data_IF_732827346696
#
_entry.id   IF_732827346696
#
_cell.length_a   1.000
_cell.length_b   1.000
_cell.length_c   1.000
_cell.angle_alpha   90.00
_cell.angle_beta   90.00
_cell.angle_gamma   90.00
#
_symmetry.space_group_name_H-M   'P 1'
#
loop_
_entity.id
_entity.type
_entity.pdbx_description
1 polymer ?
#
# COMPACT_ATOMS: atom_id res chain seq x y z
N UNK A 1 56.62 -21.59 -14.11
CA UNK A 1 55.64 -21.07 -13.57
C UNK A 1 53.79 -20.89 -13.97
N UNK A 2 53.43 -21.52 -13.22
CA UNK A 2 51.89 -21.58 -13.15
C UNK A 2 51.03 -20.73 -12.43
N UNK A 3 51.04 -19.24 -12.90
CA UNK A 3 50.21 -18.45 -11.74
C UNK A 3 48.80 -18.79 -11.87
N UNK A 4 48.67 -18.92 -10.43
CA UNK A 4 47.33 -18.83 -9.53
C UNK A 4 46.83 -18.03 -9.57
N UNK A 5 45.62 -17.83 -10.51
CA UNK A 5 45.03 -16.43 -9.92
C UNK A 5 43.86 -16.74 -9.07
N UNK A 6 43.85 -16.52 -7.84
CA UNK A 6 42.88 -15.90 -7.32
C UNK A 6 41.92 -14.98 -7.19
N UNK A 7 40.76 -15.60 -7.46
CA UNK A 7 39.33 -15.19 -7.76
C UNK A 7 39.00 -14.93 -6.06
N UNK A 8 39.28 -12.90 -5.75
CA UNK A 8 38.27 -13.06 -4.57
C UNK A 8 37.28 -12.76 -5.04
N UNK A 9 36.10 -13.49 -4.42
CA UNK A 9 34.57 -13.21 -5.06
C UNK A 9 34.51 -12.21 -3.67
N UNK A 10 33.88 -11.07 -4.36
CA UNK A 10 33.04 -10.13 -3.02
C UNK A 10 31.77 -11.06 -3.30
N UNK A 11 31.32 -11.36 -1.97
CA UNK A 11 29.98 -11.93 -2.02
C UNK A 11 29.13 -10.54 -1.27
N UNK A 12 28.87 -9.56 -2.46
CA UNK A 12 28.07 -8.80 -1.81
C UNK A 12 26.31 -10.02 -1.72
N UNK A 13 26.03 -9.78 -0.07
CA UNK A 13 25.09 -10.56 0.60
C UNK A 13 23.98 -9.81 -0.17
N UNK A 14 23.16 -10.23 -0.85
CA UNK A 14 22.16 -9.52 -1.23
C UNK A 14 21.04 -9.29 0.65
N UNK A 15 21.16 -7.91 0.94
CA UNK A 15 20.11 -8.16 2.51
C UNK A 15 19.11 -8.86 2.53
N UNK A 16 18.97 -9.55 2.72
CA UNK A 16 17.89 -10.42 2.84
C UNK A 16 17.11 -9.75 3.84
N UNK A 17 15.76 -9.00 3.79
CA UNK A 17 15.40 -8.33 4.92
C UNK A 17 14.38 -9.58 5.61
N UNK A 18 14.89 -10.35 6.96
CA UNK A 18 13.91 -10.89 7.67
C UNK A 18 12.31 -10.55 8.30
N UNK A 19 11.82 -11.04 7.81
CA UNK A 19 10.35 -11.16 7.64
C UNK A 19 9.74 -11.40 8.99
N UNK A 20 8.42 -11.06 9.56
CA UNK A 20 7.30 -11.89 10.38
C UNK A 20 7.60 -13.34 10.47
N UNK A 21 7.50 -14.13 9.52
CA UNK A 21 7.67 -15.20 9.22
C UNK A 21 9.12 -16.11 9.66
N UNK A 22 10.05 -15.21 9.05
CA UNK A 22 11.29 -15.67 9.51
C UNK A 22 11.55 -16.20 10.61
N UNK A 23 11.02 -14.53 11.79
CA UNK A 23 11.15 -14.57 13.18
C UNK A 23 10.50 -15.59 13.99
N UNK A 24 9.36 -15.62 13.66
CA UNK A 24 8.64 -16.48 13.69
C UNK A 24 9.13 -17.87 13.85
N UNK A 25 9.57 -18.51 12.71
CA UNK A 25 9.98 -20.01 12.20
C UNK A 25 11.65 -19.94 13.37
N UNK A 26 12.58 -18.88 13.41
CA UNK A 26 13.53 -19.16 14.21
C UNK A 26 13.41 -18.98 16.00
N UNK A 27 11.99 -19.08 16.31
CA UNK A 27 11.65 -18.65 17.66
C UNK A 27 10.86 -20.01 17.62
N UNK A 28 10.50 -20.97 17.09
CA UNK A 28 10.11 -22.57 16.67
C UNK A 28 10.92 -23.38 16.94
N UNK A 29 11.95 -22.63 15.77
CA UNK A 29 13.07 -22.99 15.82
C UNK A 29 14.00 -23.34 17.27
N UNK A 30 13.66 -22.48 18.01
CA UNK A 30 13.92 -22.42 19.84
C UNK A 30 15.76 -21.69 19.49
N UNK A 31 15.95 -21.11 18.12
CA UNK A 31 16.72 -20.09 18.54
C UNK A 31 15.81 -18.66 18.76
N UNK A 32 16.57 -18.37 19.57
CA UNK A 32 15.47 -17.06 20.62
C UNK A 32 16.81 -15.97 20.20
N UNK A 33 17.86 -16.10 20.04
CA UNK A 33 18.89 -15.49 19.76
C UNK A 33 18.37 -14.49 18.47
N UNK A 34 18.40 -15.25 17.00
CA UNK A 34 17.79 -15.04 15.82
C UNK A 34 16.67 -14.13 16.25
N UNK A 35 16.14 -15.03 16.68
CA UNK A 35 14.57 -14.75 16.82
C UNK A 35 14.00 -12.88 17.38
N UNK A 36 14.57 -13.17 18.42
CA UNK A 36 14.63 -11.67 18.89
C UNK A 36 15.62 -10.43 17.99
N UNK A 37 16.17 -11.07 17.53
CA UNK A 37 16.97 -9.94 16.73
C UNK A 37 16.03 -9.67 15.04
N UNK A 38 15.49 -10.60 14.46
CA UNK A 38 14.87 -10.37 13.83
C UNK A 38 13.56 -9.49 14.14
N UNK A 39 12.66 -10.20 15.21
CA UNK A 39 11.77 -9.01 15.90
C UNK A 39 12.19 -7.84 15.98
N UNK A 40 13.10 -7.44 16.72
CA UNK A 40 13.12 -6.59 16.69
C UNK A 40 13.81 -5.62 15.62
N UNK A 41 14.17 -5.57 14.41
CA UNK A 41 14.01 -5.38 12.93
C UNK A 41 12.86 -4.71 12.74
N UNK A 42 11.90 -5.45 12.84
CA UNK A 42 10.14 -4.98 12.88
C UNK A 42 10.07 -4.06 13.55
N UNK A 43 10.35 -3.83 14.85
CA UNK A 43 9.75 -2.37 15.77
C UNK A 43 9.69 -1.01 14.90
N UNK A 44 10.93 -0.54 14.31
CA UNK A 44 10.83 0.64 13.27
C UNK A 44 9.36 0.37 12.60
N UNK A 45 9.20 -0.67 12.10
CA UNK A 45 7.85 -1.03 10.98
C UNK A 45 6.54 -0.55 11.94
N UNK A 46 6.65 -0.49 13.22
CA UNK A 46 5.15 -0.78 14.60
C UNK A 46 4.99 -1.77 14.12
N UNK A 47 5.35 -2.98 13.89
CA UNK A 47 5.00 -4.17 14.52
C UNK A 47 4.85 -5.02 15.39
N UNK A 48 3.64 -4.59 15.76
CA UNK A 48 2.74 -4.83 17.28
C UNK A 48 3.12 -6.23 17.54
N UNK A 49 3.06 -7.22 16.58
CA UNK A 49 3.38 -8.94 16.76
C UNK A 49 4.45 -9.02 17.24
N UNK A 50 5.16 -8.30 16.27
CA UNK A 50 7.43 -8.39 16.84
C UNK A 50 6.97 -7.78 18.20
N UNK A 51 6.84 -6.99 18.57
CA UNK A 51 6.64 -6.01 20.07
C UNK A 51 5.80 -7.31 21.12
N UNK A 52 5.10 -7.86 20.80
CA UNK A 52 4.03 -8.85 21.68
C UNK A 52 5.30 -9.80 22.09
N UNK A 53 5.49 -10.38 20.87
CA UNK A 53 6.78 -11.72 20.94
C UNK A 53 8.13 -11.35 21.77
N UNK A 54 8.43 -10.19 21.67
CA UNK A 54 9.32 -9.75 22.63
C UNK A 54 8.75 -9.79 23.90
N UNK A 55 7.99 -9.18 24.06
CA UNK A 55 7.62 -9.25 25.65
C UNK A 55 7.11 -10.49 26.26
N UNK A 56 6.50 -11.59 25.47
CA UNK A 56 6.86 -12.66 25.94
C UNK A 56 8.10 -13.42 26.22
N UNK A 57 9.34 -13.27 25.17
CA UNK A 57 10.71 -13.90 25.79
C UNK A 57 11.24 -12.84 26.81
N UNK A 58 11.07 -11.86 26.93
CA UNK A 58 11.17 -11.27 27.61
C UNK A 58 10.60 -11.38 29.25
N UNK A 59 9.18 -11.87 29.04
CA UNK A 59 8.60 -12.29 30.40
C UNK A 59 8.76 -14.19 30.87
N UNK A 60 8.87 -14.55 29.75
CA UNK A 60 9.21 -16.18 30.18
C UNK A 60 10.92 -16.37 30.07
N UNK A 61 11.79 -15.53 29.61
CA UNK A 61 13.35 -16.02 29.64
C UNK A 61 13.69 -16.64 28.54
N UNK A 62 13.12 -16.74 27.05
CA UNK A 62 13.51 -17.41 26.34
C UNK A 62 14.86 -16.58 25.65
N UNK A 63 16.03 -17.52 25.22
CA UNK A 63 17.14 -17.21 25.35
C UNK A 63 17.72 -16.36 25.77
N UNK A 64 17.22 -15.74 27.37
CA UNK A 64 17.79 -15.09 28.44
C UNK A 64 17.36 -15.14 29.40
N UNK A 65 17.84 -14.69 30.68
CA UNK A 65 17.10 -14.42 31.92
C UNK A 65 15.78 -13.47 31.97
N UNK A 66 14.29 -14.14 32.26
CA UNK A 66 13.33 -13.35 32.81
C UNK A 66 13.57 -12.13 32.69
N UNK A 67 13.04 -11.09 32.31
CA UNK A 67 13.21 -9.14 32.52
C UNK A 67 11.73 -8.64 32.57
N UNK A 68 10.76 -9.18 33.57
CA UNK A 68 9.25 -8.75 33.86
C UNK A 68 9.65 -7.04 33.73
N UNK A 69 10.14 -6.03 34.27
CA UNK A 69 10.40 -4.70 33.32
C UNK A 69 10.65 -4.42 31.67
N UNK A 70 11.03 -5.14 31.40
CA UNK A 70 11.43 -5.06 29.35
C UNK A 70 10.28 -5.78 29.20
N UNK A 71 9.40 -6.86 29.44
CA UNK A 71 8.11 -7.77 29.70
C UNK A 71 6.86 -6.63 29.23
N UNK A 72 7.00 -5.42 30.39
CA UNK A 72 6.21 -4.42 30.73
C UNK A 72 5.95 -3.48 29.84
N UNK A 73 7.53 -3.11 29.25
CA UNK A 73 7.68 -2.15 28.22
C UNK A 73 7.04 -2.53 27.07
N UNK A 74 7.49 -3.96 26.52
CA UNK A 74 7.34 -4.33 25.13
C UNK A 74 5.66 -4.65 25.16
N UNK A 75 5.01 -5.24 25.74
CA UNK A 75 3.70 -5.03 25.84
C UNK A 75 3.05 -3.87 25.64
N UNK A 76 3.12 -2.68 26.86
CA UNK A 76 2.68 -1.56 26.92
C UNK A 76 2.98 -1.21 25.02
N UNK A 77 4.08 -1.36 24.53
CA UNK A 77 4.69 -0.85 23.04
C UNK A 77 3.58 -1.71 22.10
N UNK A 78 3.35 -3.06 22.31
CA UNK A 78 2.33 -3.94 21.33
C UNK A 78 1.09 -3.39 21.11
N UNK A 79 0.50 -2.73 22.57
CA UNK A 79 -1.08 -2.26 22.86
C UNK A 79 -0.81 -1.03 22.35
N UNK A 80 -0.11 0.10 21.86
CA UNK A 80 0.23 0.95 21.38
C UNK A 80 -0.11 1.20 19.93
N UNK A 81 1.06 0.00 19.60
CA UNK A 81 0.54 -0.16 18.28
C UNK A 81 -0.21 -0.86 17.59
N UNK A 82 -1.38 -1.26 18.44
CA UNK A 82 -2.82 -2.00 18.17
C UNK A 82 -2.79 -3.24 18.48
N UNK A 83 -1.84 -4.12 18.98
CA UNK A 83 -2.35 -5.07 19.28
C UNK A 83 -2.98 -5.49 21.02
N UNK A 84 -4.61 -5.06 21.13
CA UNK A 84 -5.48 -5.33 22.36
C UNK A 84 -5.34 -6.51 22.98
N UNK A 85 -4.57 -7.47 22.67
CA UNK A 85 -4.25 -8.67 23.43
C UNK A 85 -3.40 -8.39 24.57
N UNK A 86 -2.53 -7.38 23.82
CA UNK A 86 -1.48 -7.32 24.98
C UNK A 86 -1.62 -6.18 26.30
N UNK A 87 -2.32 -5.04 26.13
CA UNK A 87 -3.26 -4.34 27.05
C UNK A 87 -3.85 -5.45 28.31
N UNK A 88 -4.27 -6.07 28.18
CA UNK A 88 -4.61 -7.22 29.60
C UNK A 88 -3.35 -8.00 30.00
N UNK A 89 -2.44 -8.39 29.51
CA UNK A 89 -0.99 -8.60 29.60
C UNK A 89 -0.40 -7.80 30.22
N UNK A 90 -0.09 -6.24 29.63
CA UNK A 90 0.62 -5.09 30.59
C UNK A 90 0.09 -5.41 31.91
N UNK A 91 -1.32 -5.20 31.66
CA UNK A 91 -1.87 -4.92 33.03
C UNK A 91 -1.41 -6.30 34.55
N UNK A 92 -1.86 -6.92 33.89
CA UNK A 92 -1.08 -8.19 34.58
C UNK A 92 0.26 -8.40 35.04
N UNK A 93 1.18 -7.56 34.03
CA UNK A 93 2.40 -7.98 34.51
C UNK A 93 2.38 -6.76 35.67
N UNK A 94 1.92 -5.17 35.39
CA UNK A 94 2.89 -4.35 36.12
C UNK A 94 2.07 -4.81 37.40
N UNK A 95 1.14 -5.49 37.97
CA UNK A 95 0.56 -5.61 39.09
C UNK A 95 1.90 -7.07 39.90
N UNK A 96 2.75 -6.84 39.55
CA UNK A 96 3.68 -7.94 39.88
C UNK A 96 5.05 -7.38 40.64
N UNK A 97 4.85 -5.79 39.73
CA UNK A 97 6.05 -4.75 39.79
C UNK A 97 5.99 -3.62 41.03
N UNK A 98 7.07 -2.87 41.28
CA UNK A 98 7.21 -2.38 42.36
C UNK A 98 6.61 -0.79 41.35
N UNK A 99 6.65 -0.29 42.41
CA UNK A 99 6.32 1.85 41.88
C UNK A 99 7.33 1.42 41.11
N UNK A 100 8.83 1.78 41.33
CA UNK A 100 10.08 2.15 40.41
C UNK A 100 10.31 1.15 39.30
N UNK A 101 9.52 -0.03 39.31
CA UNK A 101 9.74 -0.85 37.91
C UNK A 101 8.61 -0.71 37.18
N UNK A 102 7.59 -0.15 37.46
CA UNK A 102 6.63 0.52 36.58
C UNK A 102 7.14 1.90 35.84
N UNK A 103 7.64 2.33 36.43
CA UNK A 103 8.29 3.82 36.50
C UNK A 103 9.40 3.83 35.29
N UNK A 104 10.20 2.28 35.38
CA UNK A 104 11.54 1.79 34.68
C UNK A 104 10.83 1.53 33.41
N UNK A 105 10.05 0.37 33.44
CA UNK A 105 9.51 0.02 32.46
C UNK A 105 8.70 1.03 31.13
N UNK A 106 7.73 2.49 32.16
CA UNK A 106 7.63 3.30 31.34
C UNK A 106 8.53 4.22 30.41
N UNK A 107 9.82 4.63 31.15
CA UNK A 107 10.69 5.62 30.26
C UNK A 107 11.32 4.19 28.94
N UNK A 108 11.48 3.00 29.40
CA UNK A 108 11.86 1.70 28.34
C UNK A 108 10.50 2.06 26.87
N UNK A 109 9.24 2.20 27.59
CA UNK A 109 8.16 2.51 26.73
C UNK A 109 8.56 2.98 25.81
N UNK A 110 8.55 4.43 26.51
CA UNK A 110 8.99 5.70 25.48
C UNK A 110 10.27 5.79 24.77
N UNK A 111 11.09 5.16 25.04
CA UNK A 111 12.09 4.88 24.57
C UNK A 111 12.19 4.11 23.11
N UNK A 112 11.45 3.26 23.39
CA UNK A 112 11.30 2.10 22.29
C UNK A 112 10.43 3.01 21.59
N UNK A 113 9.51 3.60 21.89
CA UNK A 113 8.03 4.04 20.71
C UNK A 113 8.64 5.51 20.24
N UNK A 114 10.02 5.96 20.60
CA UNK A 114 10.44 6.98 19.91
C UNK A 114 10.97 6.16 18.68
N UNK A 115 11.94 4.80 18.78
CA UNK A 115 12.50 4.19 17.71
C UNK A 115 11.07 3.78 16.47
N UNK A 116 10.49 4.06 17.23
CA UNK A 116 9.10 3.31 15.94
C UNK A 116 9.47 4.20 14.90
N UNK A 117 9.32 4.40 13.89
CA UNK A 117 8.97 4.71 12.60
C UNK A 117 7.81 5.04 12.13
N UNK A 118 7.06 4.08 12.06
CA UNK A 118 6.13 3.79 11.42
C UNK A 118 5.13 3.70 12.19
N UNK A 119 4.65 4.64 12.65
CA UNK A 119 3.36 4.44 13.56
C UNK A 119 2.03 4.51 13.53
N UNK A 120 1.61 4.82 12.24
CA UNK A 120 -0.06 5.09 11.97
C UNK A 120 0.34 5.60 10.62
N UNK A 121 -0.60 4.78 9.75
CA UNK A 121 -0.43 5.66 8.53
C UNK A 121 -1.28 7.00 8.71
N UNK A 122 -1.10 7.59 8.85
CA UNK A 122 -1.97 8.77 8.32
C UNK A 122 -2.43 8.67 6.52
N UNK A 123 -3.56 9.19 6.25
CA UNK A 123 -4.00 9.80 4.43
C UNK A 123 -2.81 11.13 3.99
N UNK A 124 -1.41 10.31 4.51
CA UNK A 124 -0.44 11.44 4.20
C UNK A 124 -0.06 11.44 2.53
N UNK A 125 -1.55 11.52 1.78
CA UNK A 125 -1.48 12.00 0.49
C UNK A 125 0.04 12.11 0.42
N UNK A 126 0.92 11.71 -0.57
CA UNK A 126 2.65 12.48 -1.31
C UNK A 126 1.53 12.91 -2.63
N UNK A 127 1.87 14.81 -2.33
CA UNK A 127 1.44 15.64 -3.37
C UNK A 127 2.19 15.13 -4.52
N UNK A 128 1.42 14.62 -5.30
CA UNK A 128 1.88 13.85 -6.66
C UNK A 128 1.38 15.16 -7.66
N UNK A 129 2.22 15.74 -8.18
CA UNK A 129 1.94 16.96 -9.04
C UNK A 129 0.96 16.65 -10.04
N UNK A 130 -0.41 17.17 -9.92
CA UNK A 130 -1.03 16.81 -10.88
C UNK A 130 -0.65 16.87 -12.47
N UNK A 131 -0.94 15.35 -13.04
CA UNK A 131 -0.43 14.98 -13.70
C UNK A 131 -1.25 16.02 -15.43
N UNK A 132 -0.52 16.24 -16.14
CA UNK A 132 -1.35 16.90 -17.35
C UNK A 132 -2.39 16.35 -18.41
N UNK A 133 -3.22 17.02 -18.86
CA UNK A 133 -3.99 16.81 -19.54
C UNK A 133 -3.79 15.00 -20.25
N UNK A 134 -4.82 14.21 -20.11
CA UNK A 134 -4.57 13.35 -20.96
C UNK A 134 -5.14 13.55 -22.11
N UNK A 135 -4.09 12.99 -23.62
CA UNK A 135 -4.49 13.37 -25.01
C UNK A 135 -4.56 11.84 -25.39
N UNK A 136 -4.06 10.42 -25.23
CA UNK A 136 -4.04 9.43 -25.87
C UNK A 136 -3.64 8.60 -24.41
N UNK A 137 -4.46 7.72 -23.93
CA UNK A 137 -3.56 6.71 -23.02
C UNK A 137 -4.58 5.07 -23.51
N UNK A 138 -3.73 4.68 -24.72
CA UNK A 138 -4.19 3.18 -25.24
C UNK A 138 -3.63 1.82 -24.34
N UNK A 139 -4.74 1.15 -24.13
CA UNK A 139 -4.93 0.04 -23.02
C UNK A 139 -3.93 -0.62 -23.67
N UNK A 140 -3.19 -1.43 -22.51
CA UNK A 140 -2.14 -2.93 -23.16
C UNK A 140 -2.49 -3.86 -23.39
N UNK A 141 -2.62 -3.94 -24.85
CA UNK A 141 -2.52 -5.70 -25.48
C UNK A 141 -2.60 -6.69 -24.30
N UNK A 142 -3.81 -7.08 -23.94
CA UNK A 142 -3.32 -8.70 -23.23
C UNK A 142 -2.69 -9.76 -23.78
N UNK A 143 -1.62 -10.65 -23.34
CA UNK A 143 -0.97 -11.46 -23.96
C UNK A 143 -1.46 -12.75 -24.40
N UNK A 144 -1.40 -13.24 -24.96
CA UNK A 144 -2.38 -14.31 -25.74
C UNK A 144 -2.24 -15.64 -25.07
N UNK A 145 -0.95 -16.36 -23.96
CA UNK A 145 -0.66 -17.30 -23.29
C UNK A 145 -1.36 -17.23 -21.97
N UNK A 146 -1.47 -15.89 -21.55
CA UNK A 146 -2.54 -15.39 -20.45
C UNK A 146 -3.55 -15.51 -20.67
N UNK A 147 -4.19 -14.99 -21.54
CA UNK A 147 -5.47 -15.21 -22.13
C UNK A 147 -6.37 -16.40 -22.12
N UNK A 148 -5.12 -17.39 -22.89
CA UNK A 148 -5.94 -18.97 -22.89
C UNK A 148 -6.22 -19.54 -22.14
N UNK A 149 -4.46 -19.14 -20.66
CA UNK A 149 -5.01 -19.91 -19.74
C UNK A 149 -5.64 -19.00 -18.35
N UNK A 150 -6.62 -17.89 -18.99
CA UNK A 150 -7.43 -17.42 -17.79
C UNK A 150 -6.57 -16.75 -16.63
N UNK A 151 -5.26 -16.60 -16.95
CA UNK A 151 -4.13 -15.35 -16.19
C UNK A 151 -4.48 -14.25 -15.71
N UNK A 152 -5.22 -14.08 -14.59
CA UNK A 152 -5.12 -12.19 -14.35
C UNK A 152 -4.22 -11.86 -13.91
N UNK A 153 -4.19 -10.22 -13.39
CA UNK A 153 -3.12 -10.00 -12.53
C UNK A 153 -2.77 -8.65 -12.59
N UNK A 154 -1.59 -7.68 -12.23
CA UNK A 154 -1.90 -6.71 -12.32
C UNK A 154 0.03 -6.20 -12.24
N UNK A 155 -0.40 -5.09 -13.20
CA UNK A 155 1.57 -4.25 -13.22
C UNK A 155 1.60 -2.70 -12.77
N UNK A 156 2.41 -2.81 -11.30
CA UNK A 156 2.87 -0.91 -11.28
C UNK A 156 3.75 -0.60 -12.17
N UNK A 157 3.61 0.56 -11.92
CA UNK A 157 4.84 1.50 -13.15
C UNK A 157 4.65 2.84 -12.26
N UNK A 158 6.07 3.05 -13.15
CA UNK A 158 6.69 4.43 -12.56
C UNK A 158 7.24 5.32 -13.92
N UNK A 159 6.48 6.45 -14.35
CA UNK A 159 7.35 6.61 -15.65
C UNK A 159 7.28 8.45 -15.74
N UNK A 160 8.28 8.82 -16.54
CA UNK A 160 8.50 10.07 -16.89
C UNK A 160 8.36 10.75 -18.10
N UNK A 161 7.25 11.55 -18.16
CA UNK A 161 6.73 12.44 -19.18
C UNK A 161 7.64 13.78 -19.74
N UNK A 162 7.92 14.29 -20.88
CA UNK A 162 8.79 14.70 -21.30
C UNK A 162 7.64 16.06 -21.70
N UNK A 163 8.61 17.53 -21.76
CA UNK A 163 7.90 18.69 -21.97
C UNK A 163 7.06 18.73 -22.78
N UNK A 164 7.36 17.76 -23.58
CA UNK A 164 6.35 17.96 -24.97
C UNK A 164 5.19 16.77 -24.63
N UNK A 165 5.10 16.28 -23.55
CA UNK A 165 3.76 15.14 -23.34
C UNK A 165 4.09 14.20 -23.54
N UNK A 166 5.13 13.49 -24.20
CA UNK A 166 5.85 11.93 -24.18
C UNK A 166 5.89 10.91 -23.27
N UNK A 167 5.95 9.86 -23.41
CA UNK A 167 6.56 9.36 -21.74
C UNK A 167 7.74 8.52 -22.79
N UNK A 168 8.93 8.75 -21.88
CA UNK A 168 10.35 8.84 -22.19
C UNK A 168 10.71 7.36 -21.48
N UNK A 169 10.97 7.56 -20.20
CA UNK A 169 11.59 6.17 -19.25
C UNK A 169 10.38 5.70 -18.46
N UNK A 170 10.36 4.42 -18.43
CA UNK A 170 8.99 3.49 -17.95
C UNK A 170 9.72 2.68 -17.25
N UNK A 171 9.56 2.49 -15.62
CA UNK A 171 9.76 1.15 -14.83
C UNK A 171 8.68 0.47 -14.34
N UNK A 172 8.71 -0.88 -14.22
CA UNK A 172 7.78 -1.53 -13.77
C UNK A 172 8.62 -1.83 -11.98
N UNK A 173 7.71 -1.15 -11.66
CA UNK A 173 7.66 -1.56 -9.85
C UNK A 173 7.59 -2.67 -9.34
N UNK A 174 6.62 -3.49 -9.63
CA UNK A 174 6.19 -4.59 -9.40
C UNK A 174 4.97 -5.07 -10.32
N UNK A 175 4.81 -6.57 -10.37
CA UNK A 175 3.86 -7.45 -11.42
C UNK A 175 3.50 -8.82 -10.30
N UNK A 176 2.20 -9.08 -10.94
CA UNK A 176 1.73 -10.33 -10.56
C UNK A 176 1.05 -10.74 -11.95
N UNK A 177 1.17 -12.19 -12.18
CA UNK A 177 2.36 -13.00 -12.15
C UNK A 177 3.38 -11.90 -12.41
N UNK A 178 4.67 -12.31 -11.57
CA UNK A 178 5.87 -12.05 -11.93
C UNK A 178 6.52 -11.74 -13.89
N UNK A 179 6.93 -11.16 -13.94
CA UNK A 179 7.22 -10.75 -15.58
C UNK A 179 5.87 -10.99 -16.66
N UNK A 180 4.82 -11.38 -16.34
CA UNK A 180 4.12 -11.93 -17.13
C UNK A 180 3.36 -10.76 -17.93
N UNK A 181 2.80 -9.22 -17.56
CA UNK A 181 2.42 -8.18 -18.33
C UNK A 181 3.40 -7.39 -18.45
N UNK A 182 4.30 -7.67 -18.18
CA UNK A 182 5.69 -6.58 -18.14
C UNK A 182 6.24 -5.67 -19.14
N UNK A 183 6.44 -6.89 -20.31
CA UNK A 183 6.74 -6.41 -21.49
C UNK A 183 5.25 -5.75 -22.17
N UNK A 184 4.07 -6.39 -22.16
CA UNK A 184 3.15 -5.56 -22.92
C UNK A 184 2.69 -3.97 -22.53
N UNK A 185 2.81 -3.90 -20.43
CA UNK A 185 2.69 -3.01 -19.86
C UNK A 185 3.38 -1.87 -20.07
N UNK A 186 4.58 -2.28 -20.18
CA UNK A 186 5.99 -0.92 -20.93
C UNK A 186 5.64 -0.49 -22.60
N UNK A 187 5.24 -1.75 -23.10
CA UNK A 187 5.13 -0.54 -24.78
C UNK A 187 4.01 -0.45 -24.21
N UNK A 188 2.30 -0.25 -23.93
CA UNK A 188 1.68 0.55 -23.85
C UNK A 188 1.94 1.91 -23.28
N UNK A 189 2.59 1.87 -22.43
CA UNK A 189 2.36 3.50 -21.22
C UNK A 189 3.77 3.91 -22.52
N UNK A 190 4.41 3.35 -22.76
CA UNK A 190 5.52 4.10 -23.80
C UNK A 190 4.90 4.96 -24.98
N UNK A 191 3.95 4.51 -24.87
CA UNK A 191 2.63 5.30 -26.40
C UNK A 191 1.85 6.20 -26.03
N UNK A 192 1.84 6.49 -24.71
CA UNK A 192 0.96 7.39 -24.18
C UNK A 192 1.42 9.16 -24.43
N UNK A 193 0.23 9.68 -24.22
CA UNK A 193 0.53 10.81 -24.11
C UNK A 193 -0.40 12.25 -23.48
N UNK A 194 0.11 13.09 -23.20
CA UNK A 194 -0.21 14.07 -22.00
C UNK A 194 -0.35 15.59 -23.30
N UNK A 195 -1.26 16.53 -22.82
CA UNK A 195 -1.03 17.68 -23.10
C UNK A 195 0.47 18.22 -22.60
N UNK A 196 1.18 18.89 -24.08
CA UNK A 196 2.78 19.71 -23.45
C UNK A 196 2.49 20.87 -22.39
N UNK A 197 3.48 20.65 -21.21
CA UNK A 197 3.31 21.76 -20.40
C UNK A 197 4.54 22.49 -20.36
N UNK A 198 5.27 22.30 -21.29
CA UNK A 198 6.75 22.81 -21.00
C UNK A 198 7.74 22.15 -19.87
N UNK A 199 7.12 20.98 -19.13
CA UNK A 199 7.54 20.86 -17.82
C UNK A 199 7.66 19.48 -18.09
N UNK A 200 9.11 18.87 -17.47
CA UNK A 200 8.78 17.15 -17.11
C UNK A 200 7.49 17.09 -15.70
N UNK A 201 6.71 16.36 -16.20
CA UNK A 201 6.05 15.07 -15.21
C UNK A 201 6.88 13.71 -14.47
N UNK A 202 6.25 13.19 -13.60
CA UNK A 202 6.31 11.77 -13.46
C UNK A 202 4.91 11.51 -12.94
N UNK A 203 5.00 10.11 -13.50
CA UNK A 203 3.27 9.66 -13.56
C UNK A 203 3.65 8.17 -12.79
N UNK A 204 2.55 7.29 -12.20
CA UNK A 204 2.13 6.56 -11.58
C UNK A 204 1.07 5.71 -12.28
N UNK A 205 1.29 4.28 -12.97
CA UNK A 205 -0.24 3.92 -13.14
C UNK A 205 0.03 2.43 -12.41
N UNK A 206 -1.06 1.77 -12.19
CA UNK A 206 -1.28 0.13 -11.45
C UNK A 206 -2.28 -0.45 -13.25
N UNK A 207 -2.13 -1.16 -13.92
CA UNK A 207 -2.53 -1.43 -14.96
C UNK A 207 -3.13 -3.11 -14.71
N UNK A 208 -4.35 -3.26 -14.26
CA UNK A 208 -5.34 -4.52 -14.29
C UNK A 208 -5.14 -5.14 -15.48
N UNK A 209 -4.99 -6.23 -15.40
CA UNK A 209 -5.20 -7.87 -16.12
C UNK A 209 -6.43 -8.29 -15.75
N UNK A 210 -7.57 -8.63 -16.56
CA UNK A 210 -9.11 -9.46 -16.04
C UNK A 210 -9.64 -9.62 -17.52
N UNK A 211 -9.68 -11.28 -18.37
CA UNK A 211 -10.84 -10.87 -18.77
C UNK A 211 -12.12 -11.29 -18.40
N UNK A 212 -12.54 -9.93 -18.72
CA UNK A 212 -13.93 -9.90 -17.91
C UNK A 212 -14.33 -10.08 -16.13
N UNK A 213 -14.79 -9.83 -16.20
CA UNK A 213 -15.21 -10.01 -14.52
C UNK A 213 -14.51 -10.95 -13.97
N UNK A 214 -13.66 -10.90 -13.15
CA UNK A 214 -13.19 -11.97 -12.40
C UNK A 214 -14.69 -12.26 -11.36
N UNK A 215 -14.65 -13.83 -11.74
CA UNK A 215 -16.00 -15.16 -11.29
C UNK A 215 -15.77 -15.24 -10.09
N UNK A 216 -16.83 -15.23 -8.79
CA UNK A 216 -16.12 -15.46 -7.12
C UNK A 216 -15.76 -16.82 -7.04
N UNK A 217 -16.34 -17.80 -8.10
CA UNK A 217 -15.69 -18.81 -8.18
C UNK A 217 -14.32 -18.90 -8.30
N UNK A 218 -13.98 -18.49 -9.17
CA UNK A 218 -12.50 -18.71 -9.74
C UNK A 218 -11.82 -17.98 -8.74
N UNK A 219 -12.03 -16.53 -7.79
CA UNK A 219 -11.25 -16.09 -6.97
C UNK A 219 -11.22 -16.85 -5.53
N UNK A 220 -12.74 -17.12 -5.26
CA UNK A 220 -12.17 -18.53 -4.25
C UNK A 220 -11.86 -19.87 -4.28
N UNK A 221 -11.79 -20.22 -5.73
CA UNK A 221 -10.60 -21.53 -5.75
C UNK A 221 -9.31 -21.20 -5.75
N UNK A 222 -9.18 -19.86 -6.10
CA UNK A 222 -7.61 -19.57 -6.07
C UNK A 222 -7.02 -19.14 -4.68
N UNK A 223 -8.43 -18.20 -4.02
CA UNK A 223 -7.86 -18.25 -2.18
C UNK A 223 -7.72 -19.49 -1.03
N UNK A 224 -8.70 -20.59 -1.67
CA UNK A 224 -8.50 -21.90 -1.10
C UNK A 224 -7.37 -22.41 -1.69
N UNK A 225 -7.06 -22.72 -2.62
CA UNK A 225 -5.88 -23.40 -3.24
C UNK A 225 -4.75 -23.11 -2.99
N UNK A 226 -4.60 -21.73 -2.37
CA UNK A 226 -3.35 -21.25 -1.76
C UNK A 226 -3.30 -20.45 -0.40
N UNK A 227 -4.54 -21.25 0.55
CA UNK A 227 -4.49 -20.84 1.74
C UNK A 227 -4.29 -19.35 2.30
N UNK A 228 -4.92 -18.24 1.23
CA UNK A 228 -4.13 -17.37 1.13
C UNK A 228 -4.70 -16.36 2.33
N UNK A 229 -6.35 -16.64 2.59
CA UNK A 229 -6.76 -16.01 3.74
C UNK A 229 -6.03 -16.48 5.32
N UNK A 230 -6.11 -17.73 5.60
CA UNK A 230 -5.41 -18.80 6.56
C UNK A 230 -4.03 -17.71 6.82
N UNK A 231 -3.03 -17.98 5.92
CA UNK A 231 -1.86 -17.53 5.81
C UNK A 231 -1.70 -15.82 6.06
N UNK A 232 -2.18 -15.49 5.59
CA UNK A 232 -2.53 -13.69 5.57
C UNK A 232 -3.07 -13.76 7.48
N UNK A 233 -3.67 -14.18 7.57
CA UNK A 233 -4.06 -13.79 8.86
C UNK A 233 -3.24 -14.17 10.26
N UNK A 234 -2.22 -15.43 9.52
CA UNK A 234 -1.11 -16.47 10.20
C UNK A 234 -0.01 -14.93 10.65
N UNK A 235 -0.07 -14.17 9.73
CA UNK A 235 1.01 -13.20 9.28
C UNK A 235 2.14 -13.12 8.82
N UNK A 236 1.52 -14.17 7.14
CA UNK A 236 3.12 -14.43 6.40
C UNK A 236 2.46 -13.14 5.49
N UNK A 237 3.76 -12.30 5.14
CA UNK A 237 3.87 -11.27 4.76
C UNK A 237 3.90 -11.28 3.16
N UNK A 238 4.11 -12.29 2.91
CA UNK A 238 4.01 -12.51 1.22
C UNK A 238 2.45 -13.15 0.95
N UNK A 239 1.56 -13.78 1.76
CA UNK A 239 0.44 -14.01 1.47
C UNK A 239 -0.73 -12.66 1.60
N UNK A 240 -0.28 -11.61 2.82
CA UNK A 240 -0.53 -10.62 3.10
C UNK A 240 -0.95 -9.52 1.72
N UNK A 241 0.20 -9.54 0.80
CA UNK A 241 1.13 -8.78 -0.21
C UNK A 241 0.17 -9.33 -1.27
N UNK A 242 -0.03 -10.63 -1.34
CA UNK A 242 -1.45 -11.11 -2.67
C UNK A 242 -2.60 -11.06 -2.31
N UNK A 243 -3.17 -10.97 -1.29
CA UNK A 243 -4.60 -11.35 -0.74
C UNK A 243 -4.96 -9.61 -0.82
N UNK A 244 -3.86 -8.66 -0.49
CA UNK A 244 -3.86 -6.92 -0.87
C UNK A 244 -4.35 -6.36 -1.55
N UNK A 245 -3.91 -7.22 -2.92
CA UNK A 245 -3.62 -6.97 -4.89
C UNK A 245 -4.72 -7.67 -4.69
N UNK A 246 -5.23 -9.02 -4.43
CA UNK A 246 -6.23 -9.73 -4.67
C UNK A 246 -8.20 -8.62 -4.84
N UNK A 247 -7.89 -8.03 -3.17
CA UNK A 247 -9.06 -7.65 -3.33
C UNK A 247 -8.93 -5.91 -3.60
N UNK A 248 -7.66 -5.88 -3.99
CA UNK A 248 -7.86 -4.02 -4.96
C UNK A 248 -8.47 -3.95 -6.38
N UNK A 249 -7.81 -5.36 -6.74
CA UNK A 249 -7.95 -5.47 -8.16
C UNK A 249 -9.67 -5.92 -8.42
N UNK A 250 -10.35 -6.78 -7.17
CA UNK A 250 -11.44 -6.92 -6.97
C UNK A 250 -12.34 -5.49 -6.63
N UNK A 251 -11.90 -4.21 -5.91
CA UNK A 251 -12.42 -3.09 -5.68
C UNK A 251 -12.67 -2.51 -7.13
N UNK A 252 -11.70 -2.74 -8.10
CA UNK A 252 -11.08 -1.82 -9.00
C UNK A 252 -11.95 -1.94 -10.15
N UNK A 253 -12.46 -3.78 -10.57
CA UNK A 253 -12.78 -4.39 -11.58
C UNK A 253 -14.35 -4.06 -11.11
N UNK A 254 -14.92 -3.85 -9.71
CA UNK A 254 -15.91 -3.76 -9.17
C UNK A 254 -16.75 -2.34 -10.04
N UNK A 255 -18.50 -2.54 -9.73
CA UNK A 255 -19.57 -1.26 -10.18
C UNK A 255 -18.80 -0.29 -8.71
N UNK A 256 -18.52 -0.49 -7.83
CA UNK A 256 -18.34 0.13 -6.35
C UNK A 256 -17.20 0.73 -6.38
N UNK A 257 -17.39 1.78 -5.55
CA UNK A 257 -16.60 2.46 -4.86
C UNK A 257 -16.39 1.67 -3.21
N UNK A 258 -15.12 0.80 -2.94
CA UNK A 258 -15.24 0.23 -2.05
C UNK A 258 -14.60 1.05 -0.85
N UNK A 259 -15.01 1.18 0.31
CA UNK A 259 -14.50 1.96 1.38
C UNK A 259 -14.63 1.15 2.34
N UNK A 260 -13.30 1.33 3.30
CA UNK A 260 -13.80 0.95 4.50
C UNK A 260 -14.25 1.22 5.62
N UNK A 261 -14.76 0.26 6.03
CA UNK A 261 -15.17 0.86 8.06
C UNK A 261 -15.04 0.69 9.04
N UNK A 262 -14.32 1.50 9.85
CA UNK A 262 -13.30 0.95 11.06
C UNK A 262 -14.63 -0.01 12.28
N UNK A 263 -15.63 0.61 12.05
CA UNK A 263 -16.36 -0.01 12.97
C UNK A 263 -17.06 -1.61 13.20
N UNK A 264 -17.16 -1.72 11.13
CA UNK A 264 -17.24 -3.34 11.21
C UNK A 264 -16.08 -4.16 12.10
N UNK A 265 -16.57 -5.28 12.65
CA UNK A 265 -16.14 -6.57 13.30
C UNK A 265 -14.61 -7.06 11.84
N UNK A 266 -13.60 -7.13 12.90
CA UNK A 266 -12.49 -7.71 12.11
C UNK A 266 -12.32 -9.31 12.23
N UNK A 267 -13.43 -9.74 11.32
CA UNK A 267 -13.91 -11.21 11.53
C UNK A 267 -12.92 -11.68 10.22
N UNK A 268 -11.89 -12.51 10.12
CA UNK A 268 -11.51 -12.91 9.18
C UNK A 268 -11.84 -14.24 8.76
N UNK A 269 -12.97 -13.87 7.23
CA UNK A 269 -14.01 -14.80 7.07
C UNK A 269 -13.30 -15.07 5.37
N UNK A 270 -13.26 -15.93 4.93
CA UNK A 270 -12.71 -16.49 3.60
C UNK A 270 -14.26 -16.03 2.00
N UNK A 271 -15.37 -15.52 2.77
CA UNK A 271 -16.77 -14.75 2.40
C UNK A 271 -15.90 -13.83 1.79
N UNK A 272 -16.11 -13.07 0.77
CA UNK A 272 -15.76 -11.78 0.01
C UNK A 272 -17.27 -10.80 -0.49
N UNK A 273 -17.63 -9.73 0.02
CA UNK A 273 -18.40 -8.92 -0.11
C UNK A 273 -19.41 -9.28 -1.60
N UNK A 274 -20.54 -9.47 -2.24
CA UNK A 274 -21.24 -10.01 -3.34
C UNK A 274 -20.54 -8.95 -4.43
N UNK A 275 -21.00 -7.48 -3.62
CA UNK A 275 -20.48 -6.38 -4.84
C UNK A 275 -19.12 -6.24 -4.94
N UNK A 276 -18.25 -6.66 -4.62
CA UNK A 276 -17.05 -6.72 -5.37
C UNK A 276 -17.42 -8.13 -6.74
N UNK A 277 -17.85 -8.21 -6.77
CA UNK A 277 -18.23 -9.19 -8.42
C UNK A 277 -19.50 -9.03 -9.19
N UNK A 278 -20.05 -7.90 -8.77
CA UNK A 278 -21.45 -7.13 -9.30
C UNK A 278 -20.98 -6.31 -10.16
N UNK A 279 -21.81 -6.63 -11.45
CA UNK A 279 -21.74 -5.52 -12.44
C UNK A 279 -22.98 -4.36 -12.53
N UNK A 280 -22.72 -3.84 -12.31
CA UNK A 280 -23.51 -2.60 -12.71
C UNK A 280 -23.07 -1.52 -13.99
N UNK A 281 -24.74 -1.23 -14.72
CA UNK A 281 -24.01 0.10 -15.39
C UNK A 281 -23.95 1.29 -15.13
N UNK A 282 -22.60 1.60 -15.85
CA UNK A 282 -22.88 3.31 -15.06
C UNK A 282 -23.58 4.37 -15.27
N UNK A 283 -24.04 5.01 -14.00
CA UNK A 283 -24.79 6.27 -14.66
C UNK A 283 -23.73 7.02 -14.46
N UNK A 284 -24.49 8.01 -15.34
CA UNK A 284 -24.18 9.53 -15.24
C UNK A 284 -25.31 10.77 -15.26
N UNK A 285 -24.92 11.65 -14.42
CA UNK A 285 -26.48 13.11 -14.92
C UNK A 285 -24.99 14.17 -14.71
N UNK A 286 -26.06 14.94 -15.54
CA UNK A 286 -25.33 16.43 -16.30
C UNK A 286 -25.68 17.61 -14.68
N UNK A 287 -24.55 18.18 -13.93
CA UNK A 287 -24.82 18.53 -12.81
C UNK A 287 -23.68 20.22 -13.72
N UNK A 288 -24.51 20.73 -13.52
CA UNK A 288 -23.87 22.31 -13.66
C UNK A 288 -23.32 22.96 -12.75
N UNK A 289 -22.11 23.33 -13.15
CA UNK A 289 -21.04 23.36 -12.14
C UNK A 289 -19.94 22.71 -11.45
N UNK A 290 -20.34 21.55 -11.35
CA UNK A 290 -20.03 20.36 -10.78
C UNK A 290 -18.64 20.34 -11.52
N UNK A 291 -17.12 20.09 -10.12
CA UNK A 291 -16.03 19.44 -10.80
C UNK A 291 -15.56 18.74 -10.29
N UNK A 292 -15.07 18.03 -9.81
CA UNK A 292 -14.17 17.51 -8.81
C UNK A 292 -14.66 16.46 -8.23
N UNK A 293 -15.08 15.58 -7.18
CA UNK A 293 -15.70 14.62 -6.16
C UNK A 293 -16.36 15.23 -5.59
N UNK A 294 -16.98 14.08 -4.97
CA UNK A 294 -17.90 14.41 -3.86
C UNK A 294 -18.57 13.15 -3.39
N UNK A 295 -18.70 13.07 -2.04
CA UNK A 295 -19.15 11.82 -1.78
C UNK A 295 -20.83 12.40 -1.04
N UNK A 296 -22.35 12.04 -1.60
CA UNK A 296 -23.28 12.14 -1.15
C UNK A 296 -24.17 10.89 -1.03
N UNK A 297 -25.33 10.88 0.16
CA UNK A 297 -26.06 10.23 0.51
C UNK A 297 -28.02 10.53 -0.26
N UNK A 298 -28.42 9.85 -0.69
CA UNK A 298 -29.57 10.27 -1.50
C UNK A 298 -30.51 9.37 -1.14
N UNK A 299 -31.85 9.92 -0.73
CA UNK A 299 -33.46 9.12 -0.68
C UNK A 299 -33.88 7.98 -1.78
N UNK A 300 -34.70 7.32 -1.67
CA UNK A 300 -35.42 6.33 -2.37
C UNK A 300 -35.64 6.94 -3.73
N UNK A 301 -35.53 8.21 -4.49
CA UNK A 301 -36.03 8.57 -5.44
C UNK A 301 -34.64 9.34 -6.30
N UNK A 302 -33.24 9.02 -5.55
CA UNK A 302 -31.99 9.26 -5.82
C UNK A 302 -31.42 10.73 -5.53
N UNK A 303 -32.64 11.67 -4.88
CA UNK A 303 -32.50 12.73 -4.39
C UNK A 303 -31.56 12.92 -3.84
N UNK A 304 -30.28 14.04 -3.62
CA UNK A 304 -29.55 14.00 -2.60
C UNK A 304 -30.26 14.90 -1.46
N UNK A 305 -29.70 13.92 -0.50
CA UNK A 305 -30.23 14.62 0.76
C UNK A 305 -29.09 15.06 2.00
N UNK A 306 -27.87 14.53 1.62
CA UNK A 306 -26.61 15.42 2.86
C UNK A 306 -25.52 15.14 1.70
N UNK A 307 -24.63 15.57 2.26
CA UNK A 307 -23.50 15.94 1.19
C UNK A 307 -22.07 15.61 2.17
N UNK A 308 -21.52 14.74 2.21
CA UNK A 308 -20.80 13.80 2.97
C UNK A 308 -19.47 14.36 3.31
N UNK A 309 -18.44 14.77 2.05
CA UNK A 309 -17.59 15.75 1.25
C UNK A 309 -17.09 15.93 0.13
N UNK A 310 -16.73 16.48 0.13
CA UNK A 310 -16.35 17.11 -1.06
C UNK A 310 -14.90 18.06 -1.60
N UNK A 311 -13.94 17.88 -2.73
CA UNK A 311 -12.28 17.68 -3.08
C UNK A 311 -12.25 19.44 -2.94
N UNK A 312 -12.64 19.80 -4.23
CA UNK A 312 -12.34 20.82 -5.04
C UNK A 312 -13.68 21.93 -4.59
N UNK A 313 -14.12 21.96 -3.92
CA UNK A 313 -15.29 22.88 -3.47
C UNK A 313 -15.30 22.69 -1.77
N UNK A 314 -16.02 23.82 -1.17
CA UNK A 314 -16.22 24.24 0.27
C UNK A 314 -17.39 23.18 0.41
N UNK A 315 -17.72 22.46 1.54
CA UNK A 315 -18.83 22.07 2.32
C UNK A 315 -20.03 22.89 1.73
N UNK A 316 -19.98 24.15 1.84
CA UNK A 316 -21.07 24.90 1.75
C UNK A 316 -21.31 25.60 0.14
N UNK A 317 -20.30 25.25 -0.68
CA UNK A 317 -20.40 25.54 -2.01
C UNK A 317 -21.09 24.23 -2.66
N UNK A 318 -20.51 22.96 -2.28
CA UNK A 318 -21.20 21.49 -2.79
C UNK A 318 -22.62 20.95 -2.33
N UNK A 319 -23.05 21.52 -1.23
CA UNK A 319 -24.11 21.66 -0.62
C UNK A 319 -25.24 22.20 -1.18
N UNK A 320 -24.41 23.63 -1.55
CA UNK A 320 -25.53 24.65 -2.72
C UNK A 320 -26.03 23.97 -4.06
N UNK A 321 -24.90 23.87 -4.49
CA UNK A 321 -24.85 22.42 -6.20
C UNK A 321 -25.76 21.25 -6.02
N UNK A 322 -25.44 20.68 -4.81
CA UNK A 322 -25.97 19.12 -4.66
C UNK A 322 -26.91 18.86 -3.80
N UNK A 323 -27.38 19.54 -3.11
CA UNK A 323 -28.15 19.43 -2.07
C UNK A 323 -30.04 19.06 -2.50
N UNK A 324 -30.83 18.35 -2.52
CA UNK A 324 -32.26 18.30 -2.95
C UNK A 324 -31.96 17.84 -5.03
N UNK A 325 -30.78 17.88 -5.43
CA UNK A 325 -30.29 17.50 -7.13
C UNK A 325 -30.99 15.92 -7.03
N UNK A 326 -31.60 15.61 -7.86
CA UNK A 326 -31.71 14.30 -8.16
C UNK A 326 -31.11 13.63 -8.97
N UNK A 327 -29.89 12.66 -9.07
CA UNK A 327 -28.79 11.87 -9.89
C UNK A 327 -29.49 10.99 -10.51
N UNK A 328 -30.04 10.11 -10.23
CA UNK A 328 -30.67 8.77 -10.88
C UNK A 328 -32.00 8.34 -10.39
N UNK A 329 -32.72 7.44 -10.66
CA UNK A 329 -33.33 6.12 -10.31
C UNK A 329 -32.90 5.48 -9.50
N UNK A 330 -31.64 5.14 -10.11
CA UNK A 330 -30.57 3.85 -10.05
C UNK A 330 -29.47 4.23 -8.80
N UNK A 331 -29.13 5.53 -8.65
CA UNK A 331 -28.88 6.15 -7.33
C UNK A 331 -29.70 6.32 -6.35
N UNK A 332 -30.83 4.98 -5.86
CA UNK A 332 -31.75 5.45 -4.85
C UNK A 332 -30.79 4.81 -3.61
N UNK A 333 -31.78 5.61 -2.17
CA UNK A 333 -31.15 4.87 -1.17
C UNK A 333 -29.87 4.41 -0.73
N UNK A 334 -28.93 5.04 -0.96
CA UNK A 334 -27.33 4.82 -0.26
C UNK A 334 -26.82 6.10 -0.45
N UNK A 335 -25.16 5.49 -0.53
CA UNK A 335 -24.05 6.54 -0.62
C UNK A 335 -23.54 6.28 -1.93
N UNK A 336 -23.78 7.23 -2.56
CA UNK A 336 -22.23 7.93 -3.98
C UNK A 336 -21.41 8.51 -3.84
N UNK A 337 -20.62 8.14 -4.86
CA UNK A 337 -19.25 8.84 -5.30
C UNK A 337 -19.73 9.96 -6.77
N UNK A 338 -19.67 11.07 -6.97
CA UNK A 338 -19.75 11.82 -7.89
C UNK A 338 -18.20 12.26 -8.39
N UNK A 339 -18.24 12.15 -9.81
CA UNK A 339 -16.85 12.45 -10.23
C UNK A 339 -17.02 13.31 -11.78
N UNK A 340 -16.69 14.29 -11.70
CA UNK A 340 -16.33 15.53 -13.17
C UNK A 340 -15.21 16.03 -12.93
N UNK A 341 -14.42 16.13 -14.26
CA UNK A 341 -14.12 16.66 -14.85
C UNK A 341 -14.78 18.33 -15.34
N UNK A 342 -13.69 19.33 -15.20
CA UNK A 342 -14.78 20.65 -15.47
C UNK A 342 -15.40 20.46 -16.54
N UNK A 343 -16.73 20.75 -16.86
CA UNK A 343 -17.69 20.86 -17.76
C UNK A 343 -17.82 19.89 -18.27
N UNK A 344 -17.81 18.81 -18.01
CA UNK A 344 -18.30 17.38 -18.15
C UNK A 344 -18.98 16.17 -17.65
N UNK A 345 -19.74 15.43 -17.69
CA UNK A 345 -20.73 14.78 -17.34
C UNK A 345 -20.43 14.40 -16.33
N UNK A 346 -21.07 14.42 -15.03
CA UNK A 346 -20.81 13.48 -13.72
C UNK A 346 -20.83 12.26 -13.85
N UNK A 347 -20.29 10.97 -13.53
CA UNK A 347 -20.25 10.07 -12.93
C UNK A 347 -20.82 9.79 -12.05
N UNK A 348 -21.70 8.81 -11.28
CA UNK A 348 -22.51 8.62 -10.10
C UNK A 348 -22.37 7.25 -10.23
N UNK A 349 -21.07 6.71 -8.86
CA UNK A 349 -21.02 5.35 -8.48
C UNK A 349 -21.23 5.16 -7.09
N UNK A 350 -22.09 4.05 -7.13
CA UNK A 350 -22.23 3.71 -5.51
C UNK A 350 -20.92 2.82 -4.90
N UNK A 351 -21.17 3.47 -3.60
CA UNK A 351 -20.52 2.97 -2.49
C UNK A 351 -20.61 1.90 -1.66
N UNK A 352 -19.85 1.24 -1.33
CA UNK A 352 -19.92 0.18 -0.53
C UNK A 352 -19.13 0.00 0.28
N UNK A 353 -19.70 -0.11 1.71
CA UNK A 353 -18.54 0.33 2.81
C UNK A 353 -18.51 -1.58 3.54
N UNK A 354 -17.32 -2.02 3.34
CA UNK A 354 -16.90 -3.03 3.94
C UNK A 354 -16.09 -3.31 5.04
N UNK A 355 -15.29 -4.45 6.20
CA UNK A 355 -14.29 -4.37 6.92
C UNK A 355 -12.81 -4.50 5.92
N UNK A 356 -12.61 -3.51 7.03
CA UNK A 356 -11.07 -3.42 7.04
C UNK A 356 -10.37 -4.57 5.79
N UNK A 357 -10.28 -5.80 6.51
CA UNK A 357 -10.23 -7.10 6.40
C UNK A 357 -10.46 -7.30 4.37
N UNK A 358 -11.37 -6.58 3.94
CA UNK A 358 -11.82 -7.06 2.79
C UNK A 358 -11.62 -5.51 1.85
N UNK A 359 -10.54 -5.23 1.97
CA UNK A 359 -9.72 -3.96 1.29
C UNK A 359 -8.21 -4.31 1.24
N UNK A 360 -7.53 -3.68 0.28
CA UNK A 360 -6.58 -3.76 -0.27
C UNK A 360 -5.34 -3.37 0.60
N UNK A 361 -6.00 -2.02 1.05
CA UNK A 361 -4.57 -1.22 1.67
C UNK A 361 -4.49 -1.97 2.98
N UNK A 362 -5.73 -2.35 3.61
CA UNK A 362 -5.10 -3.11 4.44
C UNK A 362 -4.09 -4.39 5.11
N UNK A 363 -4.51 -4.99 3.78
CA UNK A 363 -3.21 -6.37 3.87
C UNK A 363 -2.33 -5.47 3.24
N UNK A 364 -1.65 -4.61 2.50
CA UNK A 364 -0.26 -4.02 2.16
C UNK A 364 -0.06 -3.70 3.01
N UNK A 365 -0.83 -2.73 4.01
CA UNK A 365 0.03 -2.48 5.47
C UNK A 365 0.53 -3.07 5.84
N UNK A 366 -0.07 -4.02 6.78
CA UNK A 366 -0.23 -5.54 7.31
C UNK A 366 1.77 -6.24 6.52
N UNK A 367 1.12 -6.59 5.42
CA UNK A 367 2.42 -7.13 4.60
C UNK A 367 3.71 -6.04 4.52
N UNK A 368 3.73 -4.82 4.94
CA UNK A 368 4.69 -3.94 4.98
C UNK A 368 5.17 -3.54 6.35
N UNK A 369 4.41 -3.74 7.10
CA UNK A 369 4.68 -3.43 8.70
C UNK A 369 5.35 -5.57 9.02
N UNK A 370 5.19 -6.19 8.19
CA UNK A 370 5.57 -7.45 8.88
C UNK A 370 6.62 -7.60 8.06
N UNK A 371 7.31 -6.35 7.08
CA UNK A 371 9.12 -6.88 6.21
C UNK A 371 8.79 -7.15 4.94
N UNK A 372 7.51 -7.10 4.09
CA UNK A 372 7.39 -7.59 3.02
C UNK A 372 7.71 -6.13 1.93
N UNK A 373 9.62 -6.22 1.44
CA UNK A 373 9.96 -5.14 0.88
C UNK A 373 8.81 -4.36 -0.43
N UNK A 374 8.00 -4.87 -0.82
CA UNK A 374 7.46 -5.21 -1.98
C UNK A 374 6.12 -4.31 -1.54
N UNK A 375 5.68 -4.57 -0.98
CA UNK A 375 4.23 -3.49 0.30
C UNK A 375 5.12 -2.80 0.37
N UNK A 376 6.38 -2.58 1.19
CA UNK A 376 6.33 -1.32 1.84
C UNK A 376 7.74 -0.08 0.19
N UNK A 377 7.65 -0.59 -0.90
CA UNK A 377 7.70 0.45 -1.89
C UNK A 377 6.52 0.58 -2.57
N UNK A 378 5.38 -0.13 -2.49
CA UNK A 378 4.54 0.01 -2.71
C UNK A 378 3.71 1.52 -2.08
N UNK A 379 3.30 1.01 -0.84
CA UNK A 379 3.39 2.44 0.56
C UNK A 379 3.65 3.35 0.31
N UNK A 380 5.39 3.89 -0.32
CA UNK A 380 6.38 4.96 -0.09
C UNK A 380 5.69 5.49 -1.38
N UNK A 381 4.87 4.91 -2.15
CA UNK A 381 4.27 5.85 -3.31
C UNK A 381 3.51 7.23 -2.98
N UNK A 382 2.83 6.81 -1.85
CA UNK A 382 1.65 7.38 -1.28
C UNK A 382 1.48 8.08 0.19
N UNK A 383 3.07 7.31 0.55
CA UNK A 383 3.18 7.74 2.11
C UNK A 383 4.43 8.07 2.42
N UNK A 384 4.74 9.56 2.87
CA UNK A 384 5.86 10.23 3.34
C UNK A 384 6.94 9.27 4.32
N UNK A 385 6.39 8.74 5.61
CA UNK A 385 6.93 7.93 6.35
C UNK A 385 7.70 6.63 5.87
N UNK A 386 7.21 5.79 4.83
CA UNK A 386 7.45 5.11 4.03
C UNK A 386 8.72 5.28 3.21
N UNK A 387 8.52 6.24 2.84
CA UNK A 387 9.35 6.83 1.49
C UNK A 387 10.52 6.98 2.52
N UNK A 388 10.47 7.93 3.43
CA UNK A 388 11.64 8.64 4.35
C UNK A 388 12.35 7.10 5.21
N UNK A 389 11.61 6.21 5.37
CA UNK A 389 12.04 4.75 5.65
C UNK A 389 13.00 4.15 4.92
N UNK A 390 12.30 3.71 3.66
CA UNK A 390 13.21 3.08 2.64
C UNK A 390 14.74 3.93 2.12
N UNK A 391 14.33 5.64 2.21
CA UNK A 391 15.53 5.99 2.36
C UNK A 391 16.64 6.01 3.35
N UNK A 392 16.78 6.00 4.15
CA UNK A 392 17.18 5.52 4.98
C UNK A 392 17.90 4.11 5.27
N UNK A 393 16.90 3.19 4.89
CA UNK A 393 17.45 1.91 4.69
C UNK A 393 18.60 2.20 3.27
N UNK A 394 18.79 3.05 2.38
CA UNK A 394 19.65 3.06 0.61
C UNK A 394 18.59 2.32 0.24
N UNK A 395 17.30 1.87 -0.15
CA UNK A 395 16.45 1.33 -1.01
C UNK A 395 16.51 2.25 -2.81
N UNK A 396 17.39 1.32 -3.55
CA UNK A 396 17.69 2.27 -4.98
C UNK A 396 16.48 2.80 -5.62
N UNK A 397 15.28 2.05 -5.76
CA UNK A 397 13.97 2.27 -6.38
C UNK A 397 13.43 3.17 -6.04
N UNK A 398 13.53 3.63 -4.72
CA UNK A 398 12.87 4.49 -3.89
C UNK A 398 13.73 5.59 -3.86
N UNK A 399 15.00 5.88 -3.78
CA UNK A 399 15.80 6.87 -4.37
C UNK A 399 16.04 7.36 -5.49
N UNK A 400 15.78 6.33 -6.17
CA UNK A 400 15.84 6.71 -7.85
C UNK A 400 14.63 7.66 -8.37
N UNK A 401 12.88 7.44 -7.61
CA UNK A 401 12.26 7.76 -8.34
C UNK A 401 12.06 9.37 -7.27
N UNK A 402 11.97 8.86 -6.00
CA UNK A 402 12.20 10.26 -5.00
C UNK A 402 12.81 11.53 -5.15
N UNK A 403 14.35 11.18 -6.10
CA UNK A 403 15.34 11.59 -6.67
C UNK A 403 14.54 12.63 -8.33
N UNK A 404 13.55 12.04 -8.62
CA UNK A 404 13.38 12.51 -9.97
C UNK A 404 12.41 13.25 -9.30
N UNK A 405 11.38 13.03 -8.23
CA UNK A 405 10.24 14.20 -7.51
C UNK A 405 10.91 15.24 -7.26
N UNK A 406 11.46 15.09 -6.48
CA UNK A 406 12.69 17.17 -6.11
C UNK A 406 13.25 17.02 -7.00
N UNK A 407 13.74 17.03 -7.94
CA UNK A 407 14.62 17.16 -9.20
C UNK A 407 13.11 18.21 -9.93
N UNK A 408 11.89 17.63 -9.87
CA UNK A 408 10.91 17.98 -10.54
C UNK A 408 9.70 19.42 -9.64
N UNK A 409 9.91 19.43 -8.48
CA UNK A 409 9.77 20.28 -7.78
C UNK A 409 11.02 21.13 -6.84
N UNK A 410 11.97 21.06 -7.71
CA UNK A 410 12.73 22.21 -7.74
C UNK A 410 13.94 22.11 -6.97
N UNK A 411 13.73 21.30 -5.67
CA UNK A 411 15.00 20.81 -4.78
C UNK A 411 16.17 19.65 -5.61
N UNK A 412 16.79 20.40 -6.28
CA UNK A 412 17.83 19.75 -7.84
C UNK A 412 18.94 19.01 -7.08
N UNK A 413 19.53 19.41 -5.53
CA UNK A 413 20.54 19.14 -5.35
C UNK A 413 20.11 18.16 -4.79
N UNK A 414 19.50 18.07 -3.54
CA UNK A 414 18.81 16.77 -3.13
C UNK A 414 18.37 15.67 -3.96
N UNK A 415 17.63 15.78 -5.10
CA UNK A 415 17.15 14.53 -6.00
C UNK A 415 18.45 14.51 -6.30
N UNK A 416 19.38 15.06 -7.05
CA UNK A 416 20.75 14.34 -8.13
C UNK A 416 21.59 13.66 -6.69
N UNK A 417 21.73 14.44 -5.61
CA UNK A 417 22.56 12.96 -4.59
C UNK A 417 20.92 11.44 -4.58
N UNK A 418 20.10 11.75 -4.60
CA UNK A 418 19.65 10.31 -4.51
C UNK A 418 19.82 9.36 -5.98
N UNK A 419 19.75 9.84 -6.78
CA UNK A 419 19.74 9.58 -8.34
C UNK A 419 21.39 9.37 -8.30
N UNK A 420 22.11 9.67 -7.85
CA UNK A 420 23.80 9.01 -8.05
C UNK A 420 24.13 8.02 -7.17
N UNK A 421 23.06 7.90 -5.49
CA UNK A 421 23.15 6.80 -4.93
C UNK A 421 22.10 5.70 -5.33
N UNK A 422 21.52 5.48 -6.58
CA UNK A 422 20.89 5.00 -6.64
C UNK A 422 21.89 4.49 -7.66
N UNK A 423 22.58 5.29 -8.61
CA UNK A 423 23.20 4.73 -9.83
C UNK A 423 24.69 3.83 -8.66
N UNK A 424 25.07 4.49 -8.19
CA UNK A 424 26.19 4.00 -7.79
C UNK A 424 25.82 2.27 -6.91
N UNK A 425 24.75 2.13 -6.55
CA UNK A 425 23.83 0.60 -6.59
C UNK A 425 23.61 -0.49 -7.33
N UNK A 426 24.21 0.24 -8.70
CA UNK A 426 24.19 -0.68 -10.16
C UNK A 426 22.24 -0.48 -10.14
N UNK A 427 21.70 0.06 -10.25
CA UNK A 427 19.98 0.13 -9.68
C UNK A 427 19.79 0.94 -11.60
N UNK A 428 19.73 0.26 -12.53
CA UNK A 428 19.72 0.24 -14.21
C UNK A 428 18.33 1.32 -14.54
N UNK A 429 17.57 1.22 -13.75
CA UNK A 429 16.56 2.26 -14.23
C UNK A 429 17.01 4.09 -13.25
N UNK A 430 18.02 4.38 -12.72
CA UNK A 430 18.35 5.43 -12.28
C UNK A 430 19.39 6.05 -12.90
N UNK A 431 20.27 5.22 -14.02
CA UNK A 431 21.01 5.59 -15.14
C UNK A 431 20.28 6.32 -16.57
N UNK A 432 19.12 5.68 -16.66
CA UNK A 432 18.09 6.25 -17.60
C UNK A 432 17.65 7.39 -17.21
N UNK A 433 16.76 7.65 -15.89
CA UNK A 433 15.82 8.76 -15.20
C UNK A 433 17.23 10.01 -15.07
N UNK A 434 18.51 9.83 -15.09
CA UNK A 434 19.59 10.85 -14.54
C UNK A 434 19.47 11.14 -15.97
N UNK A 435 19.75 10.58 -17.22
CA UNK A 435 20.23 11.06 -18.95
C UNK A 435 18.50 11.28 -19.38
N UNK A 436 17.54 11.63 -18.38
CA UNK A 436 15.97 11.75 -18.99
C UNK A 436 15.76 13.28 -18.38
N UNK A 437 16.82 13.59 -17.75
CA UNK A 437 16.33 15.12 -16.37
C UNK A 437 17.37 15.92 -17.03
#
# INVERSE_FOLDING_TARGET
MRTLLLFTSLAFSPFVYSDLLDALQQYEQQDYQKASAEFSSLLPLGNELAAFNLAVMHYKGEGRKADTVKALAYFQLADALGDKRASALAKSVATKLSAEQQQQATELFQELLSKVQIRDLPDDEVDLAALPEVINRKAPAYPKEAAHSGIFGYTVMKFLIDEQGHVSTVEVLGSFPDKTFNKVSVKAVKLWKYAATGQKHQGKVMLHYSLGPLKEYQVKAFMQQHKLMDFAVAGSPQHQFLLGTLLDMLATNSSYVVQADKNLALEPTAELPAQLFDRRSGFSSRIQGFSGTAMVKTDVTGKVTEVLNADKLSKQQANTLLLGKVLDEDASNGVFRLWADPGKTTYVTPVVYVSELHTGGYWWTMAAKNGNLAAQRQLAMISESWENYLLQRNDPQVQAWSGVRKILQGNKAEGQLLLDKAVAQNYETAAELKAAL
#
